data_IF_374831490463
#
_entry.id   IF_374831490463
#
_cell.length_a   1.000
_cell.length_b   1.000
_cell.length_c   1.000
_cell.angle_alpha   90.00
_cell.angle_beta   90.00
_cell.angle_gamma   90.00
#
_symmetry.space_group_name_H-M   'P 1'
#
loop_
_entity.id
_entity.type
_entity.pdbx_description
1 polymer ?
#
# COMPACT_ATOMS: atom_id res chain seq x y z
N UNK A 1 7.57 -29.02 2.87
CA UNK A 1 7.73 -28.05 3.88
C UNK A 1 6.68 -27.30 4.41
N UNK A 2 5.69 -26.55 5.65
CA UNK A 2 4.44 -26.39 5.92
C UNK A 2 4.10 -24.94 5.36
N UNK A 3 5.03 -24.20 4.55
CA UNK A 3 4.89 -22.98 4.59
C UNK A 3 5.39 -22.13 2.95
N UNK A 4 5.23 -23.20 1.86
CA UNK A 4 5.79 -22.90 0.75
C UNK A 4 4.98 -21.77 0.05
N UNK A 5 3.82 -21.54 0.44
CA UNK A 5 2.48 -20.89 -0.35
C UNK A 5 2.96 -19.40 0.22
N UNK A 6 3.55 -19.32 1.64
CA UNK A 6 3.66 -18.12 1.98
C UNK A 6 4.18 -17.11 1.78
N UNK A 7 3.71 -15.60 0.96
CA UNK A 7 4.47 -14.52 0.27
C UNK A 7 5.46 -14.15 1.09
N UNK A 8 5.37 -13.95 2.48
CA UNK A 8 6.22 -13.68 3.30
C UNK A 8 7.18 -14.19 3.76
N UNK A 9 7.19 -15.08 3.16
CA UNK A 9 8.22 -16.22 3.97
C UNK A 9 9.20 -15.75 4.14
N UNK A 10 10.50 -15.14 3.06
CA UNK A 10 11.75 -14.51 3.23
C UNK A 10 11.89 -13.69 4.18
N UNK A 11 10.80 -12.82 4.17
CA UNK A 11 10.46 -11.19 5.01
C UNK A 11 10.35 -11.78 6.40
N UNK A 12 9.57 -13.15 6.27
CA UNK A 12 9.63 -13.65 8.10
C UNK A 12 11.33 -14.20 8.51
N UNK A 13 11.38 -14.74 7.59
CA UNK A 13 12.66 -15.30 8.22
C UNK A 13 14.10 -14.30 8.03
N UNK A 14 13.87 -13.26 7.24
CA UNK A 14 15.07 -12.02 7.92
C UNK A 14 14.32 -11.27 8.82
N UNK A 15 13.34 -11.54 9.17
CA UNK A 15 12.54 -10.77 10.71
C UNK A 15 13.19 -11.87 11.81
N UNK A 16 13.03 -13.18 11.39
CA UNK A 16 13.68 -14.10 12.46
C UNK A 16 14.97 -14.09 12.80
N UNK A 17 15.55 -14.02 11.98
CA UNK A 17 17.14 -13.40 11.90
C UNK A 17 17.52 -12.73 12.84
N UNK A 18 16.89 -11.24 12.54
CA UNK A 18 17.12 -10.81 13.90
C UNK A 18 16.52 -10.54 15.10
N UNK A 19 15.47 -11.57 15.18
CA UNK A 19 15.10 -11.54 16.81
C UNK A 19 15.87 -12.79 17.23
N UNK A 20 16.57 -13.94 16.94
CA UNK A 20 17.20 -15.08 17.37
C UNK A 20 18.30 -14.56 17.57
N UNK A 21 19.03 -13.21 17.24
CA UNK A 21 20.47 -12.80 17.31
C UNK A 21 20.00 -12.43 19.07
N UNK A 22 19.13 -12.64 19.64
CA UNK A 22 18.75 -11.78 20.98
C UNK A 22 18.16 -13.18 21.65
N UNK A 23 17.84 -14.35 21.47
CA UNK A 23 16.20 -15.11 22.04
C UNK A 23 17.21 -16.59 21.80
N UNK A 24 17.75 -16.55 20.57
CA UNK A 24 18.42 -17.56 19.95
C UNK A 24 19.00 -19.59 20.62
N UNK A 25 19.37 -18.46 22.15
CA UNK A 25 19.73 -19.49 22.98
C UNK A 25 18.41 -20.25 23.90
N UNK A 26 17.42 -19.17 23.36
CA UNK A 26 16.08 -19.46 24.58
C UNK A 26 15.27 -20.52 24.13
N UNK A 27 15.08 -21.65 25.19
CA UNK A 27 13.97 -22.93 24.80
C UNK A 27 12.57 -22.38 25.20
N UNK A 28 11.94 -22.64 23.96
CA UNK A 28 10.38 -21.95 23.18
C UNK A 28 9.76 -21.82 24.64
N UNK A 29 9.53 -22.39 26.11
CA UNK A 29 8.90 -22.17 27.08
C UNK A 29 9.44 -20.88 27.81
N UNK A 30 10.53 -20.42 27.69
CA UNK A 30 11.35 -19.19 28.20
C UNK A 30 11.44 -18.33 27.24
N UNK A 31 10.19 -18.42 26.00
CA UNK A 31 10.40 -17.05 25.66
C UNK A 31 9.35 -16.54 25.83
N UNK A 32 9.01 -15.07 26.52
CA UNK A 32 8.47 -14.40 26.88
C UNK A 32 8.58 -12.87 26.36
N UNK A 33 7.62 -11.97 26.83
CA UNK A 33 7.51 -10.47 26.44
C UNK A 33 8.50 -9.73 27.34
N UNK A 34 9.01 -10.70 28.22
CA UNK A 34 10.31 -10.02 29.12
C UNK A 34 11.84 -10.93 28.55
N UNK A 35 11.83 -12.10 28.13
CA UNK A 35 13.26 -12.17 26.93
C UNK A 35 13.30 -11.26 26.36
N UNK A 36 12.08 -10.78 25.26
CA UNK A 36 11.93 -10.21 24.37
C UNK A 36 12.29 -8.79 24.57
N UNK A 37 12.78 -8.11 25.71
CA UNK A 37 12.57 -6.51 26.11
C UNK A 37 14.55 -6.60 25.52
N UNK A 38 15.33 -7.08 25.66
CA UNK A 38 16.35 -6.51 25.28
C UNK A 38 16.48 -6.81 23.38
N UNK A 39 15.72 -7.82 22.77
CA UNK A 39 15.31 -7.39 21.05
C UNK A 39 14.80 -6.16 21.24
N UNK A 40 13.51 -5.51 21.79
CA UNK A 40 13.04 -4.32 21.80
C UNK A 40 13.81 -3.43 21.93
N UNK A 41 14.95 -2.93 22.79
CA UNK A 41 15.57 -2.12 23.55
C UNK A 41 16.99 -2.00 22.40
N UNK A 42 17.25 -3.51 21.50
CA UNK A 42 18.43 -3.31 20.79
C UNK A 42 18.06 -2.59 19.63
N UNK A 43 16.90 -3.08 19.38
CA UNK A 43 16.45 -2.51 17.74
C UNK A 43 15.93 -0.91 18.16
N UNK A 44 15.09 -0.44 19.11
CA UNK A 44 15.20 1.06 19.57
C UNK A 44 16.05 1.66 19.25
N UNK A 45 17.36 1.16 20.04
CA UNK A 45 18.90 2.05 19.90
C UNK A 45 19.37 2.08 18.34
N UNK A 46 19.16 0.92 17.80
CA UNK A 46 19.41 1.13 16.30
C UNK A 46 18.78 1.99 15.63
N UNK A 47 17.57 2.96 16.23
CA UNK A 47 16.52 4.07 15.44
C UNK A 47 15.67 2.91 14.91
N UNK A 48 15.08 1.87 14.98
CA UNK A 48 14.79 1.11 13.99
C UNK A 48 12.66 1.27 13.99
N UNK A 49 11.78 1.62 13.69
CA UNK A 49 10.96 2.09 13.39
C UNK A 49 9.77 1.15 14.34
N UNK A 50 9.24 1.83 15.01
CA UNK A 50 8.40 0.65 16.45
C UNK A 50 7.40 -0.65 15.33
N UNK A 51 6.89 -0.02 14.16
CA UNK A 51 6.21 -1.13 13.15
C UNK A 51 7.04 -2.21 12.81
N UNK A 52 8.59 -1.66 12.52
CA UNK A 52 9.34 -3.04 12.04
C UNK A 52 9.87 -3.59 13.11
N UNK A 53 10.00 -3.17 14.48
CA UNK A 53 9.78 -4.30 15.79
C UNK A 53 8.91 -5.07 15.84
N UNK A 54 7.82 -4.49 15.45
CA UNK A 54 6.54 -5.24 16.29
C UNK A 54 6.06 -6.41 14.80
N UNK A 55 7.09 -6.16 14.06
CA UNK A 55 7.23 -7.23 12.54
C UNK A 55 7.94 -8.49 13.19
N UNK A 56 8.71 -8.52 14.23
CA UNK A 56 9.94 -9.34 14.11
C UNK A 56 8.73 -10.37 15.60
N UNK A 57 8.63 -9.13 16.43
CA UNK A 57 7.35 -9.74 17.71
C UNK A 57 5.98 -10.62 17.02
N UNK A 58 5.64 -10.14 15.76
CA UNK A 58 4.49 -10.41 14.98
C UNK A 58 4.95 -12.28 14.52
N UNK A 59 6.46 -11.93 14.15
CA UNK A 59 6.75 -13.45 13.52
C UNK A 59 6.95 -14.25 14.97
N UNK A 60 7.68 -14.29 16.12
CA UNK A 60 8.13 -15.33 17.42
C UNK A 60 6.40 -15.18 17.74
N UNK A 61 5.41 -14.37 18.02
CA UNK A 61 3.96 -14.78 17.95
C UNK A 61 3.36 -15.78 17.38
N UNK A 62 3.30 -15.50 16.44
CA UNK A 62 3.39 -16.88 14.81
C UNK A 62 3.65 -18.25 15.30
N UNK A 63 4.91 -18.32 15.76
CA UNK A 63 5.59 -19.25 15.98
C UNK A 63 5.20 -19.48 17.57
N UNK A 64 5.31 -19.20 18.52
CA UNK A 64 4.45 -19.64 19.65
C UNK A 64 3.48 -20.01 19.51
N UNK A 65 2.22 -19.39 18.72
CA UNK A 65 1.10 -19.77 18.47
C UNK A 65 1.04 -21.49 17.97
N UNK A 66 1.64 -21.14 17.08
CA UNK A 66 1.85 -22.66 16.12
C UNK A 66 2.19 -24.11 16.96
N UNK A 67 3.68 -23.28 17.65
CA UNK A 67 3.90 -24.39 18.57
C UNK A 67 3.40 -25.16 19.87
N UNK A 68 2.01 -24.14 20.03
CA UNK A 68 0.99 -24.48 21.19
C UNK A 68 -0.50 -25.04 20.37
N UNK A 69 -0.66 -24.92 19.32
CA UNK A 69 -1.72 -25.25 18.77
C UNK A 69 -1.48 -26.63 17.74
N UNK A 70 -0.50 -26.19 16.74
CA UNK A 70 -1.05 -26.60 15.36
C UNK A 70 1.02 -27.43 15.46
N UNK A 71 1.80 -27.74 15.94
CA UNK A 71 2.75 -28.61 15.76
C UNK A 71 2.96 -28.94 17.05
N UNK A 72 3.47 -30.43 16.62
CA UNK A 72 3.24 -31.90 17.42
C UNK A 72 4.66 -32.43 17.43
N UNK A 73 4.78 -32.98 18.44
CA UNK A 73 5.84 -33.86 18.44
C UNK A 73 5.67 -35.05 18.08
N UNK A 74 6.68 -36.25 18.03
CA UNK A 74 6.54 -37.39 18.25
C UNK A 74 5.29 -38.31 18.74
N UNK A 75 5.04 -37.58 19.96
CA UNK A 75 4.04 -38.47 20.54
C UNK A 75 2.79 -37.39 20.78
N UNK A 76 2.46 -36.88 19.86
CA UNK A 76 1.21 -36.38 19.09
C UNK A 76 0.71 -34.94 20.75
N UNK A 77 1.66 -34.54 20.98
CA UNK A 77 1.66 -33.63 21.81
C UNK A 77 2.36 -32.62 21.15
N UNK A 78 1.68 -31.22 21.83
CA UNK A 78 2.33 -29.51 20.98
C UNK A 78 3.29 -29.00 21.86
N UNK A 79 4.11 -28.58 21.10
CA UNK A 79 5.56 -28.41 21.66
C UNK A 79 5.15 -27.51 22.88
N UNK A 80 4.54 -26.56 22.83
CA UNK A 80 3.82 -25.54 24.37
C UNK A 80 2.58 -26.21 24.47
N UNK A 81 2.25 -26.02 25.88
CA UNK A 81 1.35 -26.56 26.63
C UNK A 81 0.01 -25.04 26.20
N UNK A 82 0.70 -23.84 26.48
CA UNK A 82 -0.01 -22.59 26.09
C UNK A 82 1.10 -21.41 25.76
N UNK A 83 0.63 -20.52 24.36
CA UNK A 83 1.60 -19.74 23.87
C UNK A 83 1.30 -18.19 25.05
N UNK A 84 2.68 -17.58 24.98
CA UNK A 84 2.29 -16.56 26.32
C UNK A 84 2.04 -15.42 25.37
N UNK A 85 1.04 -14.60 26.25
CA UNK A 85 1.13 -13.46 25.56
C UNK A 85 2.22 -11.95 25.16
N UNK A 86 2.12 -11.91 23.86
CA UNK A 86 3.51 -11.42 23.37
C UNK A 86 2.63 -9.84 23.05
N UNK A 87 2.69 -8.85 23.71
CA UNK A 87 2.15 -7.24 23.31
C UNK A 87 3.16 -6.63 22.10
N UNK A 88 1.76 -5.89 21.42
CA UNK A 88 2.97 -5.43 20.36
C UNK A 88 2.90 -3.54 21.10
N UNK A 89 3.57 -3.30 20.71
CA UNK A 89 3.90 -1.92 20.96
C UNK A 89 2.97 -0.72 20.26
N UNK A 90 2.93 0.18 20.92
CA UNK A 90 1.95 1.03 20.02
C UNK A 90 2.88 1.52 19.00
N UNK A 91 1.67 1.86 17.98
CA UNK A 91 2.63 2.79 16.74
C UNK A 91 1.49 3.98 16.57
N UNK A 92 1.97 4.60 17.06
CA UNK A 92 1.67 6.58 17.19
C UNK A 92 1.94 7.24 16.15
N UNK A 93 3.08 7.37 15.33
CA UNK A 93 3.49 7.90 13.95
C UNK A 93 3.40 7.39 12.80
N UNK A 94 2.12 7.11 12.61
CA UNK A 94 1.18 6.22 11.44
C UNK A 94 1.19 8.05 10.56
N UNK A 95 1.98 7.97 9.55
CA UNK A 95 1.97 8.42 8.53
C UNK A 95 -0.17 8.65 7.83
N UNK A 96 -0.36 9.96 7.74
CA UNK A 96 -1.68 10.05 7.23
C UNK A 96 -1.46 10.18 6.00
N UNK A 97 -2.67 9.95 4.89
CA UNK A 97 -2.94 9.40 3.73
C UNK A 97 -2.10 10.75 2.86
N UNK A 98 -1.87 11.20 1.73
CA UNK A 98 -1.74 12.67 1.26
C UNK A 98 -1.90 12.75 0.11
N UNK A 99 -3.29 12.65 -0.51
CA UNK A 99 -3.46 13.22 -1.52
C UNK A 99 -3.30 14.43 -2.29
N UNK A 100 -2.91 14.33 -3.30
CA UNK A 100 -2.35 15.75 -4.30
C UNK A 100 -3.35 16.58 -4.34
N UNK A 101 -3.80 17.54 -4.18
CA UNK A 101 -4.01 19.03 -5.49
C UNK A 101 -3.60 18.51 -6.91
N UNK A 102 -4.27 19.15 -7.62
CA UNK A 102 -4.47 19.51 -9.08
C UNK A 102 -2.56 20.13 -9.21
N UNK A 103 -3.19 21.21 -8.29
CA UNK A 103 -1.57 22.05 -8.38
C UNK A 103 0.06 21.48 -8.15
N UNK A 104 -0.25 20.30 -7.33
CA UNK A 104 0.81 19.77 -6.79
C UNK A 104 1.18 18.56 -8.01
N UNK A 105 0.25 17.89 -8.19
CA UNK A 105 0.35 17.06 -9.58
C UNK A 105 1.04 17.40 -10.52
N UNK A 106 0.35 18.50 -11.24
CA UNK A 106 1.02 19.27 -12.47
C UNK A 106 2.46 19.77 -12.00
N UNK A 107 2.99 20.27 -10.87
CA UNK A 107 4.07 20.69 -11.07
C UNK A 107 5.08 19.12 -10.19
N UNK A 108 4.71 18.18 -9.82
CA UNK A 108 5.65 16.73 -10.13
C UNK A 108 5.51 16.43 -11.05
N UNK A 109 4.37 16.29 -12.09
CA UNK A 109 4.36 15.64 -13.05
C UNK A 109 5.03 16.28 -14.43
N UNK A 110 5.15 17.42 -14.00
CA UNK A 110 6.26 18.42 -15.31
C UNK A 110 7.63 17.99 -15.23
N UNK A 111 8.49 17.96 -13.49
CA UNK A 111 9.28 17.43 -13.19
C UNK A 111 9.70 16.05 -13.13
N UNK A 112 8.86 15.10 -14.40
CA UNK A 112 8.97 13.45 -14.36
C UNK A 112 9.79 13.45 -15.86
N UNK A 113 10.51 12.69 -15.47
CA UNK A 113 10.87 11.64 -16.60
C UNK A 113 9.36 11.22 -17.76
N UNK A 114 9.59 11.35 -19.17
CA UNK A 114 8.40 11.20 -19.98
C UNK A 114 7.78 9.43 -19.47
N UNK A 115 8.59 8.51 -19.14
CA UNK A 115 8.42 7.14 -19.12
C UNK A 115 7.62 7.54 -17.38
N UNK A 116 8.12 8.16 -16.80
CA UNK A 116 7.32 7.94 -14.60
C UNK A 116 5.64 8.79 -14.81
N UNK A 117 6.53 10.11 -15.69
CA UNK A 117 5.11 10.53 -16.11
C UNK A 117 3.93 10.24 -16.62
N UNK A 118 3.80 8.78 -17.51
CA UNK A 118 2.95 8.43 -17.80
C UNK A 118 2.85 7.45 -16.89
N UNK A 119 3.47 6.73 -16.29
CA UNK A 119 3.19 5.59 -14.84
C UNK A 119 2.48 6.45 -14.18
N UNK A 120 2.46 8.18 -13.85
CA UNK A 120 1.72 8.47 -12.80
C UNK A 120 0.79 9.28 -13.09
N UNK A 121 0.65 9.46 -14.20
CA UNK A 121 -0.52 10.05 -14.62
C UNK A 121 -1.54 8.39 -14.96
N UNK A 122 -1.29 7.00 -15.55
CA UNK A 122 -1.71 6.06 -15.07
C UNK A 122 -2.17 5.56 -14.02
N UNK A 123 -1.11 6.00 -12.70
CA UNK A 123 -1.24 5.15 -11.29
C UNK A 123 -2.74 6.46 -10.81
N UNK A 124 -2.66 7.64 -10.79
CA UNK A 124 -3.53 8.42 -10.41
C UNK A 124 -4.88 8.56 -10.84
N UNK A 125 -4.88 7.60 -12.09
CA UNK A 125 -6.54 7.62 -13.08
C UNK A 125 -6.78 6.56 -12.75
N UNK A 126 -6.24 5.06 -12.14
CA UNK A 126 -6.68 3.73 -11.94
C UNK A 126 -6.45 3.32 -10.62
N UNK A 127 -5.55 4.26 -9.49
CA UNK A 127 -5.37 3.81 -8.06
C UNK A 127 -4.83 2.51 -8.15
N UNK A 128 -4.08 2.04 -9.32
CA UNK A 128 -2.92 0.66 -9.24
C UNK A 128 -1.63 0.92 -8.27
N UNK A 129 -1.14 -0.12 -7.72
CA UNK A 129 -0.53 -0.15 -7.37
C UNK A 129 1.35 -0.18 -7.94
N UNK A 130 2.21 0.41 -7.31
CA UNK A 130 3.73 0.67 -7.90
C UNK A 130 3.98 -0.88 -8.80
N UNK A 131 3.71 -2.04 -8.06
CA UNK A 131 4.05 -3.51 -8.74
C UNK A 131 2.86 -3.62 -9.59
N UNK A 132 1.58 -3.09 -9.36
CA UNK A 132 0.78 -3.37 -10.40
C UNK A 132 0.92 -2.41 -11.97
N UNK A 133 0.99 -1.80 -11.67
CA UNK A 133 2.16 -0.71 -12.99
C UNK A 133 3.01 -1.23 -13.56
N UNK A 134 4.12 -1.54 -13.16
CA UNK A 134 5.37 -2.43 -13.32
C UNK A 134 5.11 -3.54 -13.66
N UNK A 135 4.48 -4.27 -13.54
CA UNK A 135 4.29 -5.07 -14.30
C UNK A 135 2.93 -5.58 -15.47
N UNK A 136 2.28 -4.54 -15.72
CA UNK A 136 1.25 -4.89 -16.56
C UNK A 136 1.53 -4.84 -17.92
N UNK A 137 1.26 -6.31 -18.43
CA UNK A 137 1.31 -6.86 -19.32
C UNK A 137 -0.13 -6.73 -20.39
N UNK A 138 0.33 -6.62 -21.87
CA UNK A 138 -0.36 -6.27 -22.90
C UNK A 138 -1.45 -7.82 -23.22
N UNK A 139 -1.31 -8.72 -22.48
CA UNK A 139 -2.13 -10.13 -22.58
C UNK A 139 -3.10 -9.72 -21.75
N UNK A 140 -2.83 -9.16 -20.58
CA UNK A 140 -4.30 -8.86 -19.19
C UNK A 140 -5.58 -7.91 -19.63
N UNK A 141 -4.94 -7.63 -20.88
CA UNK A 141 -6.07 -6.52 -21.72
C UNK A 141 -7.18 -7.49 -21.96
N UNK A 142 -8.81 -7.09 -21.47
CA UNK A 142 -9.57 -8.35 -22.04
C UNK A 142 -10.46 -6.87 -22.84
N UNK A 143 -11.24 -7.06 -23.87
CA UNK A 143 -11.62 -6.78 -25.47
C UNK A 143 -13.12 -7.66 -24.87
N UNK A 144 -13.83 -6.53 -24.98
CA UNK A 144 -15.51 -6.27 -24.16
C UNK A 144 -16.33 -5.62 -25.62
N UNK A 145 -16.73 -6.99 -26.87
CA UNK A 145 -17.24 -6.62 -27.67
C UNK A 145 -18.32 -5.26 -27.66
N UNK A 146 -19.43 -5.67 -27.26
CA UNK A 146 -20.32 -5.12 -26.22
C UNK A 146 -19.78 -3.31 -25.81
N UNK A 147 -18.53 -3.41 -25.44
CA UNK A 147 -18.56 -1.81 -24.93
C UNK A 147 -17.14 -1.67 -25.50
N UNK A 148 -16.94 -1.49 -26.90
CA UNK A 148 -15.20 -1.47 -27.15
C UNK A 148 -14.83 -0.12 -26.90
N UNK A 149 -15.65 1.09 -26.44
CA UNK A 149 -14.83 1.97 -25.72
C UNK A 149 -14.41 1.97 -24.11
N UNK A 150 -14.41 1.12 -23.36
CA UNK A 150 -14.50 0.58 -22.62
C UNK A 150 -12.72 -0.39 -22.58
N UNK A 151 -11.61 0.02 -21.60
CA UNK A 151 -10.20 -0.84 -21.68
C UNK A 151 -10.18 -1.31 -20.31
N UNK A 152 -10.31 -2.02 -20.12
CA UNK A 152 -9.94 -2.94 -18.74
C UNK A 152 -8.67 -3.78 -18.76
N UNK A 153 -8.18 -4.26 -17.68
CA UNK A 153 -7.06 -5.11 -17.62
C UNK A 153 -8.01 -5.81 -16.23
N UNK A 154 -7.30 -7.20 -16.14
CA UNK A 154 -7.45 -8.36 -15.34
C UNK A 154 -5.94 -8.62 -14.96
N UNK A 155 -5.78 -8.01 -13.58
CA UNK A 155 -4.15 -8.13 -13.09
C UNK A 155 -4.16 -9.63 -12.28
N UNK A 156 -3.22 -11.01 -12.84
CA UNK A 156 -3.57 -11.69 -11.95
C UNK A 156 -3.36 -12.09 -10.67
N UNK A 157 -4.08 -12.82 -9.80
CA UNK A 157 -3.82 -12.94 -8.23
C UNK A 157 -2.43 -13.18 -7.36
N UNK A 158 -1.30 -13.81 -8.23
CA UNK A 158 -0.33 -13.72 -8.59
C UNK A 158 0.65 -12.34 -8.03
N UNK A 159 0.37 -11.79 -8.83
CA UNK A 159 0.99 -10.10 -8.62
C UNK A 159 0.24 -9.57 -7.93
N UNK A 160 -1.48 -9.74 -7.56
CA UNK A 160 -1.95 -8.87 -6.13
C UNK A 160 -1.43 -8.95 -5.11
N UNK A 161 -1.53 -8.08 -3.93
CA UNK A 161 -0.97 -7.92 -2.44
C UNK A 161 -2.19 -9.06 -1.96
N UNK A 162 -3.51 -8.82 -1.81
CA UNK A 162 -4.44 -9.86 -1.49
C UNK A 162 -4.43 -10.88 -2.29
N UNK A 163 -3.91 -11.23 -2.77
CA UNK A 163 -4.25 -12.85 -3.65
C UNK A 163 -5.54 -12.93 -4.34
N UNK A 164 -6.22 -12.23 -4.79
CA UNK A 164 -7.46 -11.94 -5.87
C UNK A 164 -7.14 -11.44 -7.02
N UNK A 165 -7.92 -11.58 -7.98
CA UNK A 165 -7.64 -10.95 -9.49
C UNK A 165 -7.63 -9.66 -8.99
N UNK A 166 -7.67 -8.78 -10.00
CA UNK A 166 -7.93 -7.11 -9.91
C UNK A 166 -7.95 -6.88 -11.12
N UNK A 167 -9.01 -6.36 -11.57
CA UNK A 167 -10.13 -5.63 -12.21
C UNK A 167 -9.19 -3.95 -12.41
N UNK A 168 -9.07 -3.75 -13.41
CA UNK A 168 -8.29 -2.44 -13.39
C UNK A 168 -9.21 -1.38 -14.97
N UNK A 169 -10.14 -0.69 -14.04
CA UNK A 169 -10.84 -0.01 -15.21
C UNK A 169 -10.17 0.94 -15.87
N UNK A 170 -10.07 1.62 -16.81
CA UNK A 170 -8.98 3.11 -17.39
C UNK A 170 -10.42 3.64 -17.38
N UNK A 171 -10.12 4.63 -16.66
CA UNK A 171 -10.86 6.12 -17.54
C UNK A 171 -10.38 6.52 -18.99
N UNK A 172 -10.65 7.49 -19.27
CA UNK A 172 -10.48 8.18 -20.46
C UNK A 172 -8.53 8.29 -20.55
N UNK A 173 -8.31 9.24 -19.78
CA UNK A 173 -6.68 9.52 -19.40
C UNK A 173 -5.80 8.00 -19.76
N UNK A 174 -6.44 7.22 -18.49
CA UNK A 174 -5.25 6.16 -18.35
C UNK A 174 -5.41 5.28 -19.20
N UNK A 175 -6.76 5.20 -20.58
CA UNK A 175 -6.71 4.73 -22.08
C UNK A 175 -5.94 5.26 -22.74
N UNK A 176 -5.43 6.72 -22.54
CA UNK A 176 -4.78 7.80 -23.49
C UNK A 176 -3.38 7.18 -23.22
N UNK A 177 -2.99 6.93 -22.06
CA UNK A 177 -1.79 6.56 -21.92
C UNK A 177 -0.88 5.24 -22.32
N UNK A 178 -2.13 4.45 -22.18
CA UNK A 178 -2.30 3.02 -22.83
C UNK A 178 -1.96 3.08 -24.18
N UNK A 179 -2.80 3.49 -24.92
CA UNK A 179 -2.89 3.40 -26.12
C UNK A 179 -1.26 4.07 -27.09
N UNK A 180 -1.00 5.23 -26.18
CA UNK A 180 0.23 6.03 -26.17
C UNK A 180 1.58 5.12 -26.48
N UNK A 181 1.34 3.84 -25.52
CA UNK A 181 2.44 3.02 -25.58
C UNK A 181 2.71 1.71 -26.01
N UNK A 182 1.59 1.96 -27.23
CA UNK A 182 1.49 0.54 -28.05
C UNK A 182 2.59 0.23 -28.95
N UNK A 183 3.09 -0.86 -29.14
CA UNK A 183 4.45 -1.08 -29.84
C UNK A 183 5.70 -0.83 -29.34
N UNK A 184 5.93 0.01 -27.96
CA UNK A 184 7.25 0.38 -27.48
C UNK A 184 7.64 -0.89 -26.94
N UNK A 185 7.31 -1.73 -26.82
CA UNK A 185 7.51 -2.99 -25.79
C UNK A 185 6.84 -4.24 -26.06
N UNK A 186 7.26 -5.53 -26.82
CA UNK A 186 6.34 -6.61 -26.66
C UNK A 186 6.04 -7.01 -26.00
N UNK A 187 5.45 -7.22 -24.36
CA UNK A 187 4.91 -8.15 -23.53
C UNK A 187 3.75 -6.88 -22.37
N UNK A 188 4.87 -5.85 -21.84
CA UNK A 188 4.83 -5.39 -20.81
C UNK A 188 4.23 -3.25 -21.58
N UNK A 189 3.06 -3.26 -20.63
CA UNK A 189 2.76 -1.85 -21.14
C UNK A 189 3.72 -0.25 -21.24
N UNK A 190 4.34 -0.72 -19.78
CA UNK A 190 5.30 0.16 -19.02
C UNK A 190 6.70 -0.32 -19.37
N UNK A 191 7.69 0.36 -19.84
CA UNK A 191 8.71 0.13 -20.03
C UNK A 191 9.50 1.23 -20.23
N UNK A 192 11.44 1.23 -20.01
CA UNK A 192 11.94 2.09 -20.18
C UNK A 192 13.10 1.73 -20.86
N UNK A 193 13.75 1.82 -22.34
CA UNK A 193 15.20 1.63 -22.59
C UNK A 193 14.53 0.12 -22.70
N UNK A 194 13.96 -0.57 -23.41
CA UNK A 194 13.67 -1.51 -23.75
C UNK A 194 13.30 -2.64 -22.41
N UNK A 195 13.18 -2.49 -21.22
CA UNK A 195 13.06 -3.08 -20.21
C UNK A 195 12.25 -2.36 -19.68
N UNK A 196 11.04 -3.92 -18.53
CA UNK A 196 10.19 -3.27 -17.25
C UNK A 196 10.73 -2.18 -16.37
N UNK A 197 9.95 -2.24 -15.78
CA UNK A 197 10.60 -1.35 -14.55
C UNK A 197 10.02 -2.07 -13.23
N UNK A 198 11.31 -2.03 -12.41
CA UNK A 198 11.17 -2.75 -11.30
C UNK A 198 10.60 -1.92 -10.31
N UNK A 199 10.04 -0.48 -10.18
CA UNK A 199 9.47 0.55 -9.48
C UNK A 199 9.85 1.80 -10.23
N UNK A 200 8.41 2.43 -10.04
CA UNK A 200 8.55 3.86 -10.20
C UNK A 200 9.14 4.56 -8.93
N UNK A 201 9.22 4.70 -7.75
CA UNK A 201 10.11 5.39 -7.09
C UNK A 201 11.46 5.07 -7.57
N UNK A 202 12.14 5.33 -8.14
CA UNK A 202 13.03 5.22 -9.16
C UNK A 202 14.36 6.76 -8.58
N UNK A 203 15.54 6.56 -8.96
CA UNK A 203 16.14 7.86 -8.27
C UNK A 203 15.29 9.19 -9.28
N UNK A 204 14.93 9.08 -10.73
CA UNK A 204 13.94 9.85 -11.42
C UNK A 204 12.69 10.45 -10.59
N UNK A 205 12.10 9.69 -10.06
CA UNK A 205 10.87 10.36 -9.04
C UNK A 205 11.50 10.89 -8.15
N UNK A 206 12.60 10.27 -7.45
CA UNK A 206 12.95 11.22 -5.96
C UNK A 206 13.80 12.46 -6.43
N UNK A 207 13.88 12.40 -7.50
CA UNK A 207 14.83 13.98 -7.96
C UNK A 207 13.33 14.92 -8.33
N UNK A 208 12.52 14.28 -9.05
CA UNK A 208 11.94 15.23 -9.19
C UNK A 208 10.82 15.85 -8.30
N UNK A 209 10.08 15.10 -7.49
CA UNK A 209 9.64 15.12 -6.04
C UNK A 209 10.03 15.92 -5.42
N UNK A 210 11.29 16.18 -5.32
CA UNK A 210 12.63 17.59 -4.66
C UNK A 210 12.60 18.62 -5.31
N UNK A 211 12.46 18.76 -6.73
CA UNK A 211 12.57 20.02 -7.86
C UNK A 211 10.91 20.35 -7.60
N UNK A 212 10.17 19.60 -7.49
CA UNK A 212 8.69 19.96 -7.48
C UNK A 212 8.16 20.54 -6.19
N UNK A 213 9.38 20.32 -4.63
CA UNK A 213 8.89 20.86 -3.72
C UNK A 213 7.89 20.22 -2.88
N UNK A 214 8.13 18.62 -3.10
CA UNK A 214 7.06 17.79 -2.57
C UNK A 214 7.97 16.31 -1.91
N UNK A 215 8.79 16.98 -1.37
CA UNK A 215 10.09 15.79 -1.10
C UNK A 215 9.58 14.53 -0.59
N UNK A 216 8.45 14.40 0.41
CA UNK A 216 7.55 13.54 0.91
C UNK A 216 6.30 12.75 0.54
N UNK A 217 6.66 13.28 -0.96
CA UNK A 217 5.03 12.47 -1.93
C UNK A 217 5.76 11.31 -2.33
N UNK A 218 4.95 9.87 -1.98
CA UNK A 218 5.14 8.80 -2.22
C UNK A 218 4.33 8.38 -4.03
N UNK A 219 4.77 7.30 -4.55
CA UNK A 219 4.01 6.79 -5.62
C UNK A 219 2.80 6.37 -5.06
N UNK A 220 2.50 5.75 -3.73
CA UNK A 220 1.27 5.21 -3.33
C UNK A 220 -0.17 6.28 -2.86
N UNK A 221 0.69 7.99 -2.56
CA UNK A 221 -0.30 8.81 -2.75
C UNK A 221 -0.98 9.15 -3.83
N UNK A 222 -0.45 8.60 -5.28
CA UNK A 222 -1.23 8.95 -6.03
C UNK A 222 -2.85 7.94 -5.98
N UNK A 223 -2.37 6.73 -6.25
CA UNK A 223 -3.42 5.94 -5.22
C UNK A 223 -4.49 6.44 -4.25
N UNK A 224 -4.08 7.25 -3.22
CA UNK A 224 -4.79 7.84 -2.14
C UNK A 224 -5.38 9.31 -2.82
N UNK A 225 -5.08 9.89 -3.68
CA UNK A 225 -5.40 11.17 -4.61
C UNK A 225 -6.25 10.70 -5.55
N UNK A 226 -6.21 9.29 -5.97
CA UNK A 226 -7.83 8.44 -7.18
C UNK A 226 -9.30 8.49 -6.15
N UNK A 227 -8.84 7.79 -5.20
CA UNK A 227 -9.88 7.22 -3.82
C UNK A 227 -10.44 8.71 -3.29
N UNK A 228 -9.50 9.95 -3.41
CA UNK A 228 -10.02 11.17 -2.72
C UNK A 228 -10.95 11.60 -3.59
N UNK A 229 -10.21 11.89 -5.40
CA UNK A 229 -11.14 12.10 -6.29
C UNK A 229 -12.44 11.73 -6.32
N UNK A 230 -12.78 10.29 -6.43
CA UNK A 230 -13.52 9.58 -6.70
C UNK A 230 -14.52 10.15 -5.37
N UNK A 231 -13.76 9.88 -4.02
CA UNK A 231 -14.92 10.17 -3.20
C UNK A 231 -15.30 11.78 -2.93
N UNK A 232 -14.90 12.53 -3.82
CA UNK A 232 -15.30 14.32 -3.83
C UNK A 232 -16.37 14.31 -4.95
N UNK A 233 -16.31 13.29 -6.13
CA UNK A 233 -16.84 13.24 -7.14
C UNK A 233 -18.14 12.30 -6.87
N UNK A 234 -18.63 12.01 -5.58
CA UNK A 234 -19.78 11.10 -5.10
C UNK A 234 -20.05 9.90 -5.60
N UNK A 235 -18.63 9.51 -5.83
CA UNK A 235 -18.69 8.03 -6.46
C UNK A 235 -19.43 7.15 -4.61
N UNK A 236 -19.41 5.93 -4.80
CA UNK A 236 -20.40 5.41 -4.13
C UNK A 236 -18.99 4.40 -3.53
N UNK A 237 -19.37 4.13 -2.36
CA UNK A 237 -18.40 3.10 -1.05
C UNK A 237 -17.94 2.43 -2.36
N UNK A 238 -18.96 1.45 -2.54
CA UNK A 238 -18.68 0.06 -3.22
C UNK A 238 -18.12 0.12 -4.08
N UNK A 239 -18.17 0.81 -5.66
CA UNK A 239 -17.82 1.24 -6.71
C UNK A 239 -16.09 2.00 -6.21
N UNK A 240 -16.04 2.64 -4.98
CA UNK A 240 -14.59 3.18 -5.18
C UNK A 240 -13.94 1.63 -4.47
N UNK A 241 -14.48 0.93 -3.49
CA UNK A 241 -13.73 -0.46 -2.70
C UNK A 241 -13.11 -0.96 -4.67
N UNK A 242 -14.55 -1.14 -5.59
CA UNK A 242 -13.69 -1.75 -6.43
C UNK A 242 -12.63 -1.40 -7.48
N UNK A 243 -13.11 0.36 -7.78
CA UNK A 243 -12.07 0.89 -8.36
C UNK A 243 -10.68 1.15 -7.70
N UNK A 244 -10.86 0.47 -6.38
CA UNK A 244 -9.52 0.73 -5.52
C UNK A 244 -8.55 -0.63 -5.10
N UNK A 245 -9.62 -1.52 -6.52
CA UNK A 245 -9.12 -3.17 -5.80
C UNK A 245 -8.67 -3.35 -4.08
N UNK A 246 -10.18 -2.87 -3.56
CA UNK A 246 -9.95 -3.36 -2.32
C UNK A 246 -10.67 -4.65 -2.04
N UNK A 247 -10.52 -5.72 -0.85
CA UNK A 247 -11.63 -6.62 -1.04
C UNK A 247 -13.01 -5.82 -0.74
N UNK A 248 -13.47 -6.31 -1.86
CA UNK A 248 -15.10 -6.42 -1.40
C UNK A 248 -15.39 -7.59 -1.48
N UNK A 249 -16.75 -8.00 -0.71
CA UNK A 249 -17.44 -9.06 -0.21
C UNK A 249 -17.81 -9.87 -1.32
N UNK A 250 -17.27 -9.11 -2.32
CA UNK A 250 -18.13 -9.65 -3.71
C UNK A 250 -17.42 -10.83 -4.54
N UNK A 251 -17.99 -11.74 -4.81
CA UNK A 251 -16.43 -12.77 -5.80
C UNK A 251 -15.98 -11.63 -6.89
N UNK A 252 -14.88 -11.61 -7.09
CA UNK A 252 -13.97 -10.92 -7.78
C UNK A 252 -13.87 -11.19 -9.06
N UNK A 253 -14.59 -12.15 -10.11
CA UNK A 253 -14.68 -12.36 -11.57
C UNK A 253 -15.75 -12.27 -12.26
N UNK A 254 -16.87 -11.51 -11.80
CA UNK A 254 -17.71 -11.82 -12.47
C UNK A 254 -18.67 -10.50 -12.40
N UNK A 255 -17.95 -9.77 -13.28
CA UNK A 255 -18.40 -8.20 -13.78
C UNK A 255 -19.42 -8.22 -14.73
N UNK A 256 -20.36 -7.76 -14.69
CA UNK A 256 -21.77 -7.64 -15.69
C UNK A 256 -21.40 -6.15 -16.60
N UNK A 257 -21.68 -6.27 -17.95
CA UNK A 257 -21.29 -5.45 -18.67
C UNK A 257 -22.16 -4.12 -18.31
N UNK A 258 -23.20 -3.81 -17.98
CA UNK A 258 -23.96 -2.88 -17.46
C UNK A 258 -22.92 -2.33 -15.50
N UNK A 259 -22.16 -2.96 -15.20
CA UNK A 259 -20.93 -2.88 -13.88
C UNK A 259 -19.94 -2.64 -14.29
N UNK A 260 -19.44 -2.64 -15.53
CA UNK A 260 -17.92 -2.16 -16.14
C UNK A 260 -18.43 -0.72 -16.55
N UNK A 261 -20.11 -0.53 -17.35
CA UNK A 261 -20.08 0.85 -18.15
C UNK A 261 -20.23 1.72 -16.19
N UNK A 262 -20.80 1.09 -15.13
CA UNK A 262 -20.77 2.42 -13.97
C UNK A 262 -19.62 2.61 -13.91
N UNK A 263 -19.10 1.41 -13.44
CA UNK A 263 -17.13 1.59 -13.38
C UNK A 263 -16.42 2.78 -13.88
N UNK A 264 -16.53 2.79 -15.25
CA UNK A 264 -15.90 3.58 -16.21
C UNK A 264 -16.66 4.98 -16.11
N UNK A 265 -17.96 4.64 -16.33
CA UNK A 265 -18.50 6.19 -15.92
C UNK A 265 -17.93 7.17 -14.48
N UNK A 266 -17.98 6.21 -13.58
CA UNK A 266 -16.98 6.72 -12.18
C UNK A 266 -15.68 7.00 -12.12
N UNK A 267 -15.20 6.36 -13.22
CA UNK A 267 -13.93 6.50 -12.93
C UNK A 267 -13.22 7.49 -14.34
N UNK A 268 -14.25 7.99 -15.02
CA UNK A 268 -14.72 9.16 -15.86
C UNK A 268 -14.41 10.78 -15.13
N UNK A 269 -14.96 10.35 -14.10
CA UNK A 269 -15.60 11.35 -13.44
C UNK A 269 -14.91 12.62 -12.52
N UNK A 270 -13.14 11.63 -12.54
CA UNK A 270 -11.81 12.27 -12.04
C UNK A 270 -11.15 12.13 -12.80
N UNK A 271 -11.43 12.75 -14.32
CA UNK A 271 -10.77 12.51 -15.33
C UNK A 271 -10.90 14.39 -15.15
N UNK A 272 -9.74 14.87 -15.96
CA UNK A 272 -9.33 16.18 -15.34
C UNK A 272 -9.88 17.23 -16.42
N UNK A 273 -11.31 17.03 -17.01
CA UNK A 273 -11.88 17.95 -18.01
C UNK A 273 -12.36 19.44 -17.64
N UNK A 274 -12.24 20.77 -18.27
CA UNK A 274 -12.41 21.87 -17.66
C UNK A 274 -13.44 22.44 -16.87
N UNK A 275 -13.04 22.57 -15.31
CA UNK A 275 -13.53 23.61 -14.38
C UNK A 275 -13.99 23.52 -13.26
N UNK A 276 -12.89 24.50 -12.53
CA UNK A 276 -13.42 25.11 -11.13
C UNK A 276 -13.42 23.92 -9.66
N UNK A 277 -12.35 24.45 -8.89
CA UNK A 277 -13.24 24.01 -7.33
C UNK A 277 -13.22 22.94 -6.28
N UNK A 278 -12.76 22.27 -6.25
CA UNK A 278 -12.92 22.04 -5.14
C UNK A 278 -11.20 22.11 -3.68
N UNK A 279 -11.24 23.21 -3.48
CA UNK A 279 -10.03 23.26 -3.02
C UNK A 279 -10.24 22.23 -1.69
N UNK A 280 -9.53 21.28 -1.08
CA UNK A 280 -9.78 20.79 -0.14
C UNK A 280 -9.50 21.72 1.28
N UNK A 281 -10.19 22.19 1.83
CA UNK A 281 -9.80 21.94 3.34
C UNK A 281 -9.70 21.88 4.29
N UNK A 282 -8.44 21.92 4.76
CA UNK A 282 -7.93 20.71 6.12
C UNK A 282 -8.70 21.48 6.83
N UNK A 283 -9.76 21.71 7.73
CA UNK A 283 -10.29 21.74 8.79
C UNK A 283 -9.29 20.85 9.82
N UNK A 284 -8.36 21.67 10.26
CA UNK A 284 -7.54 21.45 11.27
C UNK A 284 -8.52 22.08 12.91
N UNK A 285 -9.09 21.29 13.86
CA UNK A 285 -9.55 21.62 14.92
C UNK A 285 -8.21 22.39 15.71
N UNK A 286 -8.08 23.12 16.29
CA UNK A 286 -7.32 24.25 16.76
C UNK A 286 -7.62 24.41 18.08
N UNK A 287 -8.28 23.67 18.61
CA UNK A 287 -9.15 23.58 20.16
C UNK A 287 -8.52 22.66 20.56
N UNK A 288 -7.60 21.69 20.77
CA UNK A 288 -6.94 20.69 21.62
C UNK A 288 -5.90 20.76 21.84
N UNK A 289 -4.97 21.96 22.06
CA UNK A 289 -3.74 22.24 22.73
C UNK A 289 -3.86 23.10 23.70
N UNK A 290 -4.43 23.27 24.47
CA UNK A 290 -4.19 24.30 25.66
C UNK A 290 -4.46 23.58 27.39
N UNK A 291 -4.84 22.58 27.68
CA UNK A 291 -5.34 22.08 28.93
C UNK A 291 -4.22 21.46 29.19
N UNK A 292 -3.29 20.92 28.99
CA UNK A 292 -1.67 20.34 29.59
C UNK A 292 -0.51 20.96 29.96
N UNK A 293 -0.33 22.16 29.03
CA UNK A 293 1.02 23.13 29.21
C UNK A 293 0.54 23.99 30.39
N UNK A 294 -0.72 24.21 30.81
CA UNK A 294 -1.24 25.34 31.93
C UNK A 294 -1.05 24.77 33.20
N UNK A 295 -0.60 23.70 33.53
CA UNK A 295 -0.53 22.75 34.82
C UNK A 295 1.07 22.71 34.90
N UNK A 296 1.77 22.65 34.44
CA UNK A 296 3.25 22.75 34.86
C UNK A 296 4.09 24.38 35.09
N UNK A 297 3.30 25.33 34.22
CA UNK A 297 3.84 26.87 34.49
C UNK A 297 3.74 27.01 36.04
N UNK A 298 2.32 26.16 36.50
CA UNK A 298 1.93 27.28 38.01
C UNK A 298 2.11 26.41 39.14
N UNK A 299 3.41 25.32 39.28
CA UNK A 299 3.59 24.80 40.28
C UNK A 299 5.43 25.12 40.00
N UNK A 300 5.79 26.01 39.64
CA UNK A 300 6.71 26.87 40.08
C UNK A 300 7.18 28.35 40.33
N UNK A 301 6.03 28.52 40.84
CA UNK A 301 6.14 30.19 41.46
C UNK A 301 5.09 30.00 42.58
N UNK A 302 5.54 29.14 43.20
CA UNK A 302 4.52 29.00 44.85
C UNK A 302 5.59 28.02 45.73
N UNK A 303 6.20 28.07 46.57
CA UNK A 303 7.25 27.53 47.74
C UNK A 303 8.34 26.54 47.16
#
# INVERSE_FOLDING_TARGET
MENQHKRSIDDDAGRLREVVKYIGDLSLESIHIGSLQSFIEGRRKDGVSTRTINHGLKVVRRILNLAASEWMDEFGLTWLANAPKIKLLPEHDLRKPYPLTWDEQHRLFNELPEHLEKMALFAVNTGCRDREICELQWEWEIQIPELPHIMVFIIPAELVKNGDERLVVCNDTARSVVNNLRGKHPTHVFSFRGKPLSRILSTGWRQARIKAGLAEVRVHDLKHTFGRRLRAAGVSFEDRQDLLGHRSGRITTHYSSAELQNLFEAANRVCEKQKSGVVLTLLRNSKMKTRQQKREDANVISL
#
